data_IF_667709609384
#
_entry.id   IF_667709609384
#
_cell.length_a   1.000
_cell.length_b   1.000
_cell.length_c   1.000
_cell.angle_alpha   90.00
_cell.angle_beta   90.00
_cell.angle_gamma   90.00
#
_symmetry.space_group_name_H-M   'P 1'
#
loop_
_entity.id
_entity.type
_entity.pdbx_description
1 polymer ?
#
# COMPACT_ATOMS: atom_id res chain seq x y z
N UNK A 1 -10.31 15.02 -14.66
CA UNK A 1 -11.50 14.26 -14.26
C UNK A 1 -12.46 15.02 -12.42
N UNK A 2 -13.30 15.11 -11.79
CA UNK A 2 -14.01 15.42 -11.19
C UNK A 2 -13.78 14.74 -9.59
N UNK A 3 -14.07 14.93 -8.44
CA UNK A 3 -14.29 14.23 -7.19
C UNK A 3 -15.37 13.36 -7.15
N UNK A 4 -16.09 13.27 -7.94
CA UNK A 4 -17.18 12.32 -8.21
C UNK A 4 -16.45 11.36 -8.91
N UNK A 5 -15.88 11.47 -10.31
CA UNK A 5 -15.14 10.43 -10.77
C UNK A 5 -14.27 9.52 -10.50
N UNK A 6 -13.25 10.61 -9.27
CA UNK A 6 -12.05 9.46 -8.51
C UNK A 6 -13.31 8.78 -7.46
N UNK A 7 -14.37 8.86 -7.07
CA UNK A 7 -15.09 8.36 -5.75
C UNK A 7 -15.35 6.62 -7.24
N UNK A 8 -16.41 7.55 -7.98
CA UNK A 8 -16.75 6.06 -9.01
C UNK A 8 -15.81 5.69 -9.32
N UNK A 9 -14.32 5.41 -9.70
CA UNK A 9 -13.10 4.61 -10.23
C UNK A 9 -12.75 3.46 -8.70
N UNK A 10 -12.38 4.63 -7.20
CA UNK A 10 -12.47 3.83 -6.17
C UNK A 10 -13.47 2.59 -6.02
N UNK A 11 -15.45 2.68 -6.26
CA UNK A 11 -16.01 1.72 -5.50
C UNK A 11 -16.01 1.11 -6.97
N UNK A 12 -15.86 1.19 -8.17
CA UNK A 12 -15.50 0.22 -9.08
C UNK A 12 -14.17 -0.85 -8.44
N UNK A 13 -12.75 -0.48 -8.33
CA UNK A 13 -11.88 -1.24 -7.41
C UNK A 13 -12.30 -2.09 -6.70
N UNK A 14 -12.92 -1.41 -5.52
CA UNK A 14 -13.85 -2.19 -4.09
C UNK A 14 -14.51 -3.05 -4.63
N UNK A 15 -15.29 -3.03 -5.84
CA UNK A 15 -16.26 -3.86 -6.64
C UNK A 15 -15.49 -5.45 -7.10
N UNK A 16 -14.15 -4.72 -7.40
CA UNK A 16 -13.78 -5.88 -7.87
C UNK A 16 -13.02 -6.77 -6.77
N UNK A 17 -12.51 -6.15 -5.38
CA UNK A 17 -12.33 -7.09 -4.68
C UNK A 17 -13.42 -7.73 -3.77
N UNK A 18 -14.49 -7.22 -3.66
CA UNK A 18 -15.79 -7.83 -2.94
C UNK A 18 -16.19 -9.16 -3.95
N UNK A 19 -16.03 -8.95 -5.40
CA UNK A 19 -16.34 -10.07 -5.99
C UNK A 19 -15.29 -11.24 -5.70
N UNK A 20 -13.74 -10.74 -5.72
CA UNK A 20 -12.72 -11.51 -6.14
C UNK A 20 -12.33 -12.28 -4.90
N UNK A 21 -12.18 -11.48 -3.93
CA UNK A 21 -12.07 -11.83 -2.61
C UNK A 21 -12.95 -11.70 -1.26
N UNK A 22 -14.20 -11.80 -1.72
CA UNK A 22 -15.15 -11.62 -0.37
C UNK A 22 -14.92 -10.62 0.50
N UNK A 23 -14.31 -9.71 -0.06
CA UNK A 23 -14.36 -8.29 0.95
C UNK A 23 -15.80 -7.60 1.44
N UNK A 24 -16.13 -6.75 2.02
CA UNK A 24 -17.37 -5.76 2.10
C UNK A 24 -16.64 -4.23 2.10
N UNK A 25 -15.83 -3.96 1.18
CA UNK A 25 -15.60 -2.06 1.09
C UNK A 25 -16.82 -1.73 0.46
N UNK A 26 -17.15 -0.33 1.01
CA UNK A 26 -18.15 0.22 0.28
C UNK A 26 -18.44 1.67 1.56
N UNK A 27 -19.33 2.17 0.49
CA UNK A 27 -19.40 3.60 1.10
C UNK A 27 -19.80 4.32 2.34
N UNK A 28 -20.20 3.17 2.90
CA UNK A 28 -20.23 3.42 4.80
C UNK A 28 -18.70 3.15 5.46
N UNK A 29 -17.59 2.20 4.86
CA UNK A 29 -16.42 2.12 5.69
C UNK A 29 -15.05 2.17 4.80
N UNK A 30 -15.07 2.68 3.71
CA UNK A 30 -14.21 3.41 2.46
C UNK A 30 -14.44 4.65 2.26
N UNK A 31 -13.46 5.39 2.72
CA UNK A 31 -13.50 6.77 2.16
C UNK A 31 -12.25 7.34 1.54
N UNK A 32 -12.87 8.40 0.40
CA UNK A 32 -11.70 8.63 -0.12
C UNK A 32 -11.38 10.69 -0.40
N UNK A 33 -10.19 10.73 -0.01
CA UNK A 33 -9.66 12.23 0.28
C UNK A 33 -8.69 12.76 -1.39
N UNK A 34 -9.09 13.47 -2.07
CA UNK A 34 -8.14 13.57 -2.79
C UNK A 34 -7.41 14.98 -2.32
N UNK A 35 -5.95 15.25 -2.88
CA UNK A 35 -5.54 15.84 -2.59
C UNK A 35 -4.26 16.78 -4.43
N UNK A 36 -3.88 18.03 -3.70
CA UNK A 36 -2.98 18.38 -5.10
C UNK A 36 -1.67 18.89 -3.82
N UNK A 37 -0.67 19.16 -4.58
CA UNK A 37 0.20 19.88 -3.87
C UNK A 37 0.40 21.05 -3.38
N UNK A 38 -0.65 22.02 -3.70
CA UNK A 38 -0.93 23.02 -3.18
C UNK A 38 -1.52 22.87 -1.38
N UNK A 39 -2.23 22.03 -1.65
CA UNK A 39 -3.05 21.39 -0.63
C UNK A 39 -2.67 20.26 0.50
N UNK A 40 -1.87 20.27 0.23
CA UNK A 40 -1.57 18.62 0.42
C UNK A 40 -1.56 18.42 2.22
N UNK A 41 -1.15 19.10 2.78
CA UNK A 41 -0.77 19.36 4.35
C UNK A 41 -2.32 19.82 5.24
N UNK A 42 -3.07 20.50 4.44
CA UNK A 42 -4.38 21.07 4.74
C UNK A 42 -5.22 19.70 4.77
N UNK A 43 -5.47 19.07 3.45
CA UNK A 43 -6.43 18.22 3.19
C UNK A 43 -6.06 16.37 3.67
N UNK A 44 -4.25 16.76 4.54
CA UNK A 44 -4.01 15.51 4.97
C UNK A 44 -4.41 15.95 6.99
N UNK A 45 -4.34 16.81 7.06
CA UNK A 45 -4.42 17.02 8.61
C UNK A 45 -5.96 17.14 9.08
N UNK A 46 -7.28 17.53 7.57
CA UNK A 46 -8.57 17.61 8.15
C UNK A 46 -8.81 15.71 7.94
N UNK A 47 -8.16 15.21 6.96
CA UNK A 47 -8.57 13.85 6.76
C UNK A 47 -8.13 12.97 8.34
N UNK A 48 -6.86 13.01 8.64
CA UNK A 48 -6.76 12.66 9.73
C UNK A 48 -7.54 13.01 11.48
N UNK A 49 -7.88 14.16 10.98
CA UNK A 49 -8.39 14.76 12.04
C UNK A 49 -9.73 14.06 12.54
N UNK A 50 -10.13 13.59 11.26
CA UNK A 50 -11.84 13.42 11.09
C UNK A 50 -11.54 11.61 11.32
N UNK A 51 -10.90 11.02 10.73
CA UNK A 51 -10.69 9.65 10.46
C UNK A 51 -9.38 8.80 11.15
N UNK A 52 -8.64 9.19 11.50
CA UNK A 52 -7.60 8.69 11.49
C UNK A 52 -6.84 9.54 12.44
N UNK A 53 -7.36 10.11 14.09
CA UNK A 53 -6.67 10.88 14.59
C UNK A 53 -5.16 10.24 15.27
N UNK A 54 -5.05 9.50 15.25
CA UNK A 54 -3.97 8.63 15.82
C UNK A 54 -2.90 8.57 14.43
N UNK A 55 -3.38 9.03 13.69
CA UNK A 55 -2.20 9.03 12.49
C UNK A 55 -1.68 10.40 12.57
N UNK A 56 -1.91 11.38 13.19
CA UNK A 56 -1.82 12.87 12.82
C UNK A 56 -0.25 12.90 13.55
N UNK A 57 0.55 12.53 12.79
CA UNK A 57 2.10 12.60 13.84
C UNK A 57 2.74 13.68 12.89
N UNK A 58 4.05 14.88 13.34
CA UNK A 58 4.39 15.56 12.93
C UNK A 58 5.39 15.62 12.20
N UNK A 59 5.72 14.33 11.45
CA UNK A 59 6.73 13.53 10.41
C UNK A 59 5.77 14.57 8.86
N UNK A 60 5.00 14.82 8.58
CA UNK A 60 3.76 15.16 7.85
C UNK A 60 4.43 16.74 7.22
N UNK A 61 5.13 17.39 7.94
CA UNK A 61 5.68 18.57 7.60
C UNK A 61 7.27 18.29 6.95
N UNK A 62 7.92 17.43 6.99
CA UNK A 62 8.85 17.36 6.49
C UNK A 62 9.04 16.66 4.92
N UNK A 63 10.27 16.86 4.34
CA UNK A 63 10.40 17.72 2.98
C UNK A 63 9.75 15.92 2.38
N UNK A 64 9.24 15.51 1.17
CA UNK A 64 8.98 14.55 0.53
C UNK A 64 7.91 13.71 1.25
N UNK A 65 7.49 13.78 2.17
CA UNK A 65 5.83 12.85 2.98
C UNK A 65 5.16 12.87 2.08
N UNK A 66 4.59 13.72 1.10
CA UNK A 66 3.58 13.42 0.43
C UNK A 66 4.08 13.11 -1.11
N UNK A 67 5.51 12.58 -1.91
CA UNK A 67 5.89 12.17 -2.62
C UNK A 67 5.53 10.56 -3.47
N UNK A 68 3.78 10.68 -3.00
CA UNK A 68 3.43 9.50 -3.23
C UNK A 68 1.99 9.40 -3.75
N UNK A 69 1.55 8.81 -4.84
CA UNK A 69 0.26 8.64 -6.08
C UNK A 69 -0.72 8.43 -5.06
N UNK A 70 -0.88 7.88 -4.18
CA UNK A 70 -1.57 7.64 -2.92
C UNK A 70 -1.34 6.85 -1.92
N UNK A 71 -2.08 6.61 -0.57
CA UNK A 71 -1.56 6.33 0.45
C UNK A 71 -3.06 5.25 1.39
N UNK A 72 -3.12 4.70 1.48
CA UNK A 72 -4.27 3.40 2.48
C UNK A 72 -4.25 4.08 4.11
N UNK A 73 -5.32 4.32 4.61
CA UNK A 73 -5.02 4.13 6.04
C UNK A 73 -6.00 3.25 6.29
N UNK A 74 -5.29 2.37 7.69
CA UNK A 74 -6.71 1.37 8.16
C UNK A 74 -7.33 2.25 9.19
N UNK A 75 -8.65 2.07 9.96
CA UNK A 75 -9.08 2.30 10.52
C UNK A 75 -9.25 1.36 11.82
N UNK A 76 -9.50 1.69 13.08
CA UNK A 76 -9.92 1.00 13.94
C UNK A 76 -11.20 -0.64 13.10
N UNK A 77 -11.04 -1.62 14.48
CA UNK A 77 -12.15 -2.64 13.76
C UNK A 77 -12.87 -2.62 13.70
N UNK A 78 -13.94 -1.35 13.98
CA UNK A 78 -15.09 -0.85 13.55
C UNK A 78 -15.09 0.55 13.41
N UNK A 79 -13.88 1.03 12.48
CA UNK A 79 -13.58 2.01 12.06
C UNK A 79 -14.29 2.16 10.27
N UNK A 80 -13.67 3.51 9.85
CA UNK A 80 -13.75 3.55 8.57
C UNK A 80 -11.99 3.33 7.81
N UNK A 81 -11.91 2.40 6.49
CA UNK A 81 -10.74 2.37 6.30
C UNK A 81 -10.75 4.10 5.29
N UNK A 82 -9.58 4.29 5.01
CA UNK A 82 -9.41 5.57 4.01
C UNK A 82 -8.01 5.71 3.06
N UNK A 83 -8.31 6.02 1.73
CA UNK A 83 -6.95 6.23 0.67
C UNK A 83 -7.24 7.77 0.15
N UNK A 84 -6.02 8.63 0.57
CA UNK A 84 -5.68 9.65 0.00
C UNK A 84 -5.18 9.47 -0.94
N UNK A 85 -5.66 10.42 -2.03
CA UNK A 85 -5.61 9.99 -3.44
C UNK A 85 -4.89 11.53 -4.40
N UNK A 86 -3.52 11.88 -4.63
CA UNK A 86 -3.26 12.73 -5.57
C UNK A 86 -3.25 13.23 -6.87
N UNK A 87 -4.17 14.39 -7.11
CA UNK A 87 -4.98 14.31 -8.27
C UNK A 87 -4.26 15.46 -9.17
N UNK A 88 -3.07 16.02 -9.24
CA UNK A 88 -2.42 17.36 -9.96
C UNK A 88 -1.38 16.25 -10.79
N UNK A 89 -1.43 15.01 -10.49
CA UNK A 89 -0.28 14.51 -11.43
C UNK A 89 -1.61 13.53 -12.74
N UNK A 90 -1.41 14.23 -13.57
CA UNK A 90 -2.28 13.64 -14.98
C UNK A 90 -1.95 11.55 -15.36
N UNK A 91 -3.39 10.85 -15.13
CA UNK A 91 -2.83 9.45 -15.32
C UNK A 91 -3.70 8.94 -16.03
N UNK A 92 -3.81 7.77 -16.87
CA UNK A 92 -4.71 6.82 -17.45
C UNK A 92 -5.97 6.46 -16.88
N UNK A 93 -6.91 6.39 -16.95
CA UNK A 93 -8.13 5.56 -16.50
C UNK A 93 -7.55 4.26 -15.69
N UNK A 94 -6.75 3.03 -16.32
CA UNK A 94 -6.22 2.52 -16.44
C UNK A 94 -5.51 2.53 -15.00
N UNK A 95 -4.32 3.20 -14.94
CA UNK A 95 -3.29 3.31 -14.46
C UNK A 95 -4.01 4.08 -12.56
N UNK A 96 -5.14 4.42 -12.46
CA UNK A 96 -5.85 5.04 -11.93
C UNK A 96 -6.57 3.64 -11.00
N UNK A 97 -7.04 3.04 -11.83
CA UNK A 97 -7.84 1.40 -11.39
C UNK A 97 -6.97 0.71 -10.65
N UNK A 98 -5.58 1.00 -11.10
CA UNK A 98 -4.18 -0.57 -10.78
C UNK A 98 -3.96 0.93 -9.42
N UNK A 99 -3.81 1.71 -9.14
CA UNK A 99 -3.46 2.44 -7.96
C UNK A 99 -4.45 1.90 -7.06
N UNK A 100 -5.43 2.31 -6.98
CA UNK A 100 -6.90 1.99 -6.04
C UNK A 100 -6.81 0.39 -5.60
N UNK A 101 -6.27 -0.33 -6.41
CA UNK A 101 -6.66 -1.70 -6.13
C UNK A 101 -5.03 -1.97 -5.32
N UNK A 102 -4.26 -1.34 -5.84
CA UNK A 102 -3.04 -1.35 -4.78
C UNK A 102 -3.24 -0.92 -3.24
N UNK A 103 -3.96 0.39 -3.45
CA UNK A 103 -4.45 0.76 -2.00
C UNK A 103 -5.45 -0.06 -1.42
N UNK A 104 -6.15 -0.52 -1.70
CA UNK A 104 -6.72 -1.68 -1.55
C UNK A 104 -6.30 -3.13 -0.66
N UNK A 105 -5.44 -3.01 -1.64
CA UNK A 105 -4.64 -4.58 -1.33
C UNK A 105 -3.85 -4.47 0.06
N UNK A 106 -3.79 -2.87 0.41
CA UNK A 106 -2.87 -2.40 1.77
C UNK A 106 -3.73 -3.02 2.85
N UNK A 107 -4.89 -2.20 2.78
CA UNK A 107 -6.30 -2.44 3.38
C UNK A 107 -6.90 -4.21 3.74
N UNK A 108 -6.70 -4.36 2.49
CA UNK A 108 -7.03 -6.08 2.61
C UNK A 108 -5.91 -6.67 2.92
N UNK A 109 -4.83 -6.72 3.24
CA UNK A 109 -3.62 -7.65 3.69
C UNK A 109 -3.64 -6.96 5.33
N UNK A 110 -3.40 -5.52 5.59
CA UNK A 110 -3.69 -5.32 6.96
C UNK A 110 -5.06 -6.16 7.98
N UNK A 111 -6.08 -5.62 7.27
CA UNK A 111 -7.33 -6.31 7.82
C UNK A 111 -7.52 -8.10 8.02
N UNK A 112 -6.42 -8.62 6.76
CA UNK A 112 -6.38 -10.34 7.08
C UNK A 112 -5.07 -10.66 7.47
N UNK A 113 -4.39 -9.81 8.64
CA UNK A 113 -2.92 -10.01 9.22
C UNK A 113 -1.97 -10.47 8.59
N UNK A 114 -2.36 -10.26 7.14
CA UNK A 114 -1.17 -10.85 6.03
C UNK A 114 0.39 -10.23 6.09
N UNK A 115 1.10 -10.67 7.17
CA UNK A 115 2.55 -9.79 7.49
C UNK A 115 2.10 -8.78 7.95
N UNK A 116 1.37 -8.57 8.81
CA UNK A 116 0.94 -7.55 10.00
C UNK A 116 1.32 -7.77 11.10
N UNK A 117 1.02 -7.37 11.94
CA UNK A 117 1.25 -7.46 13.85
C UNK A 117 2.34 -8.37 14.46
N UNK A 118 1.65 -9.45 13.49
CA UNK A 118 2.75 -10.64 14.09
C UNK A 118 4.15 -10.79 14.05
N UNK A 119 4.54 -9.97 12.38
CA UNK A 119 5.81 -9.87 11.99
C UNK A 119 6.42 -8.53 12.66
N UNK A 120 5.68 -7.39 12.86
CA UNK A 120 5.97 -6.21 13.76
C UNK A 120 6.51 -6.49 15.31
N UNK A 121 5.68 -7.25 16.11
CA UNK A 121 5.77 -7.58 17.32
C UNK A 121 6.92 -8.63 17.77
N UNK A 122 6.67 -9.58 16.62
CA UNK A 122 7.41 -10.61 16.99
C UNK A 122 9.24 -9.91 15.86
N UNK A 123 9.72 -8.96 15.19
CA UNK A 123 10.94 -9.13 14.75
C UNK A 123 11.13 -7.32 15.42
N UNK A 124 10.00 -6.73 15.34
CA UNK A 124 10.46 -5.14 15.19
C UNK A 124 10.17 -4.79 17.06
N UNK A 125 9.74 -5.30 17.61
CA UNK A 125 9.75 -5.31 18.75
C UNK A 125 10.33 -5.89 19.53
N UNK A 126 11.55 -6.64 19.24
CA UNK A 126 12.48 -7.29 19.93
C UNK A 126 13.82 -6.55 20.57
N UNK A 127 13.61 -6.03 21.71
CA UNK A 127 14.77 -5.36 21.94
C UNK A 127 16.34 -6.15 22.33
N UNK A 128 16.33 -7.49 22.06
CA UNK A 128 17.41 -8.47 22.13
C UNK A 128 18.13 -7.62 20.27
N UNK A 129 17.56 -7.26 19.70
CA UNK A 129 18.11 -7.43 18.17
C UNK A 129 18.96 -5.90 18.15
N UNK A 130 19.66 -6.21 17.38
CA UNK A 130 20.95 -4.55 17.28
C UNK A 130 20.01 -3.87 16.58
N UNK A 131 20.43 -2.38 16.91
CA UNK A 131 19.86 -1.22 15.52
C UNK A 131 19.77 -1.57 14.22
N UNK A 132 21.02 -2.36 13.86
CA UNK A 132 21.27 -2.50 12.03
C UNK A 132 20.39 -3.43 11.87
N UNK A 133 20.09 -4.77 12.46
CA UNK A 133 19.49 -5.70 12.64
C UNK A 133 17.95 -5.20 11.89
N UNK A 134 17.36 -4.32 13.31
CA UNK A 134 16.45 -3.69 13.24
C UNK A 134 15.83 -2.88 12.06
N UNK A 135 16.66 -2.12 11.82
CA UNK A 135 16.48 -1.23 10.28
C UNK A 135 16.49 -1.86 9.56
N UNK A 136 16.86 -3.12 9.08
CA UNK A 136 17.07 -4.55 8.30
C UNK A 136 16.01 -4.85 8.30
N UNK A 137 15.48 -5.34 9.04
CA UNK A 137 13.74 -6.00 9.12
C UNK A 137 12.53 -5.07 9.15
N UNK A 138 13.06 -3.93 9.57
CA UNK A 138 11.58 -2.71 9.31
C UNK A 138 11.38 -2.27 7.83
N UNK A 139 12.78 -2.28 6.96
CA UNK A 139 12.98 -2.17 5.66
C UNK A 139 12.55 -3.04 4.71
N UNK A 140 12.72 -4.22 4.99
CA UNK A 140 12.31 -5.69 4.58
C UNK A 140 10.94 -5.76 4.76
N UNK A 141 10.42 -5.34 5.53
CA UNK A 141 9.02 -5.63 6.30
C UNK A 141 7.83 -4.40 4.81
N UNK A 142 8.74 -3.23 5.26
CA UNK A 142 8.29 -2.23 3.89
C UNK A 142 8.70 -2.59 2.35
N UNK A 143 9.05 -3.18 1.73
CA UNK A 143 9.43 -3.58 1.05
C UNK A 143 8.07 -4.89 0.81
N UNK A 144 8.07 -5.79 1.48
CA UNK A 144 7.10 -6.99 1.58
C UNK A 144 5.66 -6.89 1.71
N UNK A 145 5.31 -5.40 2.11
CA UNK A 145 4.10 -4.64 2.13
C UNK A 145 3.67 -4.11 0.97
N UNK A 146 4.51 -3.63 0.53
CA UNK A 146 4.52 -2.75 -1.32
C UNK A 146 4.45 -3.88 -2.44
N UNK A 147 5.09 -5.60 -2.32
CA UNK A 147 5.12 -6.03 -3.17
C UNK A 147 3.87 -7.32 -2.98
N UNK A 148 3.70 -7.69 -1.62
CA UNK A 148 2.35 -8.05 -1.83
C UNK A 148 0.70 -7.42 -2.17
N UNK A 149 0.75 -6.27 -1.85
CA UNK A 149 -0.04 -5.42 -2.32
C UNK A 149 -0.10 -5.02 -4.11
N UNK A 150 0.99 -5.27 -4.33
CA UNK A 150 1.13 -4.90 -5.98
C UNK A 150 1.18 -6.42 -6.36
N UNK A 151 1.14 -7.34 -5.81
CA UNK A 151 1.03 -9.06 -6.42
C UNK A 151 -0.53 -8.95 -6.66
N UNK A 152 -1.45 -8.57 -5.43
CA UNK A 152 -2.24 -8.35 -5.24
C UNK A 152 -3.84 -7.83 -6.35
N UNK A 153 -2.85 -6.32 -6.32
CA UNK A 153 -3.58 -5.41 -7.77
C UNK A 153 -3.49 -6.17 -8.92
N UNK A 154 -1.87 -6.59 -9.27
CA UNK A 154 -1.84 -7.57 -10.45
C UNK A 154 -3.12 -8.46 -10.44
N UNK A 155 -2.93 -9.22 -9.67
CA UNK A 155 -4.16 -10.60 -10.31
C UNK A 155 -5.46 -10.03 -10.34
N UNK A 156 -5.66 -8.99 -9.76
CA UNK A 156 -7.21 -7.91 -9.95
C UNK A 156 -7.25 -7.56 -11.08
N UNK A 157 -6.80 -6.85 -11.32
CA UNK A 157 -6.54 -5.94 -12.73
C UNK A 157 -6.27 -6.72 -14.46
N UNK A 158 -7.22 -7.02 -14.57
CA UNK A 158 -7.16 -7.57 -15.95
C UNK A 158 -7.04 -6.45 -17.00
N UNK A 159 -6.71 -5.50 -16.83
CA UNK A 159 -5.85 -4.54 -17.42
C UNK A 159 -4.33 -4.40 -17.31
N UNK A 160 -3.76 -5.31 -16.60
CA UNK A 160 -2.29 -5.13 -16.38
C UNK A 160 -1.35 -4.57 -17.51
N UNK A 161 -1.65 -5.36 -18.88
CA UNK A 161 -0.69 -4.75 -19.95
C UNK A 161 -0.53 -3.08 -20.12
N UNK A 162 -1.02 -2.76 -19.57
CA UNK A 162 -1.27 -1.00 -19.76
C UNK A 162 -0.78 -0.25 -18.73
N UNK A 163 0.09 -1.41 -17.48
CA UNK A 163 0.65 -0.57 -16.87
C UNK A 163 2.04 -0.97 -16.61
N UNK A 164 3.03 0.03 -17.37
CA UNK A 164 4.31 -0.68 -17.77
C UNK A 164 5.09 -1.06 -17.21
N UNK A 165 4.82 -1.73 -15.62
CA UNK A 165 5.70 -2.65 -15.17
C UNK A 165 5.55 -4.26 -14.66
N UNK A 166 4.89 -4.70 -16.13
CA UNK A 166 4.05 -5.48 -15.16
C UNK A 166 3.78 -6.68 -15.47
N UNK A 167 4.90 -7.25 -16.05
CA UNK A 167 4.88 -9.21 -15.72
C UNK A 167 5.11 -9.36 -14.48
N UNK A 168 4.45 -9.73 -13.43
CA UNK A 168 4.63 -10.55 -12.23
C UNK A 168 6.09 -10.75 -12.17
N UNK A 169 7.03 -11.00 -13.14
CA UNK A 169 8.55 -11.60 -13.09
C UNK A 169 9.49 -10.44 -13.06
N UNK A 170 8.58 -9.21 -13.97
CA UNK A 170 9.32 -7.42 -14.13
C UNK A 170 9.37 -7.12 -12.53
N UNK A 171 8.06 -7.37 -11.67
CA UNK A 171 8.08 -6.89 -10.18
C UNK A 171 9.02 -7.68 -9.71
N UNK A 172 9.54 -9.07 -9.73
CA UNK A 172 10.43 -9.41 -8.90
C UNK A 172 11.96 -9.35 -9.29
N UNK A 173 12.25 -8.75 -9.86
CA UNK A 173 13.40 -8.42 -10.51
C UNK A 173 13.43 -7.21 -10.20
N UNK A 174 12.58 -6.39 -9.86
CA UNK A 174 12.49 -4.60 -9.35
C UNK A 174 12.70 -4.58 -8.35
N UNK A 175 11.96 -5.24 -7.03
CA UNK A 175 12.22 -5.68 -5.92
C UNK A 175 13.51 -6.04 -5.22
N UNK A 176 13.65 -7.31 -6.12
CA UNK A 176 15.33 -7.93 -6.31
C UNK A 176 16.42 -6.82 -6.13
N UNK A 177 16.16 -6.15 -7.24
CA UNK A 177 17.08 -5.13 -7.65
C UNK A 177 17.51 -3.57 -6.70
N UNK A 178 15.77 -3.94 -6.38
CA UNK A 178 15.91 -2.48 -4.96
C UNK A 178 16.51 -2.93 -3.55
N UNK A 179 16.00 -4.60 -3.28
CA UNK A 179 17.01 -4.86 -1.99
C UNK A 179 18.33 -5.02 -2.29
N UNK A 180 18.84 -5.68 -3.08
CA UNK A 180 20.41 -5.42 -3.96
C UNK A 180 21.09 -4.21 -3.73
N UNK A 181 20.65 -3.06 -4.11
CA UNK A 181 20.70 -1.58 -4.15
C UNK A 181 21.06 -1.11 -3.12
N UNK A 182 19.70 -1.38 -1.94
CA UNK A 182 19.89 -1.00 -0.53
C UNK A 182 20.85 -1.62 0.59
N UNK A 183 22.24 -1.06 0.48
CA UNK A 183 23.18 -1.11 1.45
C UNK A 183 23.28 -2.51 2.19
N UNK A 184 23.31 -3.26 1.57
CA UNK A 184 23.91 -4.49 2.61
C UNK A 184 22.76 -5.57 2.97
N UNK A 185 21.54 -6.02 2.41
CA UNK A 185 20.58 -6.26 2.89
C UNK A 185 20.41 -7.51 2.32
N UNK A 186 21.62 -8.09 2.28
CA UNK A 186 21.32 -10.04 1.29
C UNK A 186 20.11 -10.79 2.00
N UNK A 187 20.44 -10.80 3.87
CA UNK A 187 19.42 -11.33 4.19
C UNK A 187 17.97 -11.19 3.75
N UNK A 188 17.25 -10.01 3.98
CA UNK A 188 15.96 -9.94 3.12
C UNK A 188 15.81 -10.07 1.81
N UNK A 189 16.50 -10.10 1.03
CA UNK A 189 16.46 -11.05 -0.05
C UNK A 189 15.78 -12.78 -0.48
N UNK A 190 17.03 -13.14 0.97
CA UNK A 190 16.65 -14.46 0.61
C UNK A 190 15.11 -15.08 1.37
N UNK A 191 15.10 -14.82 2.20
CA UNK A 191 13.61 -14.52 2.94
C UNK A 191 12.54 -14.40 2.07
N UNK A 192 12.53 -13.26 0.89
CA UNK A 192 11.67 -13.08 -0.10
C UNK A 192 11.54 -13.89 -0.63
N UNK A 193 12.84 -14.07 -1.72
CA UNK A 193 12.41 -15.33 -2.43
C UNK A 193 12.08 -16.88 -2.20
N UNK A 194 12.73 -16.79 -0.67
CA UNK A 194 12.12 -18.13 -0.26
C UNK A 194 10.32 -18.32 0.00
N UNK A 195 9.75 -17.26 0.63
CA UNK A 195 8.48 -16.74 0.32
C UNK A 195 7.56 -17.16 -0.57
N UNK A 196 8.36 -16.58 -1.71
CA UNK A 196 7.77 -16.71 -3.13
C UNK A 196 8.03 -17.76 -3.79
N UNK A 197 9.35 -18.47 -3.85
CA UNK A 197 9.13 -19.91 -4.50
C UNK A 197 8.22 -20.63 -3.14
N UNK A 198 7.95 -20.93 -2.26
CA UNK A 198 6.62 -21.46 -1.49
C UNK A 198 5.62 -21.30 -1.94
N UNK A 199 5.49 -19.76 -2.83
CA UNK A 199 3.86 -19.94 -3.36
C UNK A 199 3.74 -19.97 -4.65
N UNK A 200 4.60 -20.58 -5.42
CA UNK A 200 4.60 -20.72 -6.75
C UNK A 200 4.72 -22.60 -6.59
N UNK A 201 4.40 -22.93 -5.11
CA UNK A 201 4.69 -24.79 -5.33
C UNK A 201 2.89 -25.25 -4.96
N UNK A 202 2.11 -24.04 -4.47
CA UNK A 202 0.97 -24.59 -4.22
C UNK A 202 -0.30 -23.95 -5.67
#
# INVERSE_FOLDING_TARGET
MNNNDYKEALFYAASIFNERLGTEFGVDNLVLRCFQTENQQEVFEQFCKQYFPDRLEDRYTEDGYFDFHASAFVGKEDGVDGILLRTDIARHPAELKHILLHELAHIFCTRNELGGDNFYERYCMDDTISREEDGTINAGYAVWRELAAELIAFELDDNCDVVPLRRKKDLLSYYEGELLTGNGKMGVSMILCEAMTSAEGE
#
